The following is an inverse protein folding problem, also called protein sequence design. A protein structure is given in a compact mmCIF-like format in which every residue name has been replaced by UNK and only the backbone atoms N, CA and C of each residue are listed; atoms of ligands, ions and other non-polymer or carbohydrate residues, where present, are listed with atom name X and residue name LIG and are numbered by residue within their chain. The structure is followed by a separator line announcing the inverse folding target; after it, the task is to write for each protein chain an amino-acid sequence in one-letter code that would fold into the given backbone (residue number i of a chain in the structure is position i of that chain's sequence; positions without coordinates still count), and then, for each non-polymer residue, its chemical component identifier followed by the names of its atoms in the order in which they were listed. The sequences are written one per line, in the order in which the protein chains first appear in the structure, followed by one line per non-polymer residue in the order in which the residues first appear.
data_IF_581861147359
#
_entry.id   IF_581861147359
#
_cell.length_a   1.000
_cell.length_b   1.000
_cell.length_c   1.000
_cell.angle_alpha   90.00
_cell.angle_beta   90.00
_cell.angle_gamma   90.00
#
_symmetry.space_group_name_H-M   'P 1'
#
loop_
_entity.id
_entity.type
_entity.pdbx_description
1 polymer ?
#
# COMPACT_ATOMS: atom_id res chain seq x y z
N UNK A 1 -3.35 -10.88 -14.48
CA UNK A 1 -1.87 -8.86 -14.22
C UNK A 1 -2.04 -8.38 -13.20
N UNK A 2 -1.65 -8.62 -11.76
CA UNK A 2 -2.17 -8.15 -10.63
C UNK A 2 -1.37 -6.41 -11.08
N UNK A 3 -1.46 -5.47 -10.60
CA UNK A 3 -1.68 -3.85 -10.55
C UNK A 3 -1.69 -3.45 -8.90
N UNK A 4 -1.48 -4.31 -8.37
CA UNK A 4 -0.95 -4.39 -6.78
C UNK A 4 0.48 -5.17 -6.54
N UNK A 5 1.49 -4.18 -6.41
CA UNK A 5 2.44 -4.66 -5.91
C UNK A 5 2.14 -4.34 -4.15
N UNK A 6 1.02 -5.65 -3.50
CA UNK A 6 1.52 -5.77 -2.61
C UNK A 6 3.33 -5.48 -2.03
N UNK A 7 3.64 -4.43 -1.70
CA UNK A 7 4.80 -4.28 -0.91
C UNK A 7 5.11 -5.17 0.33
N UNK A 8 5.04 -6.55 -0.09
CA UNK A 8 5.82 -7.18 0.27
C UNK A 8 7.23 -7.12 0.17
N UNK A 9 8.35 -6.73 0.25
CA UNK A 9 9.77 -6.71 0.22
C UNK A 9 10.01 -7.84 1.61
N UNK A 10 10.29 -8.52 1.13
CA UNK A 10 11.05 -9.39 1.35
C UNK A 10 12.62 -9.12 2.08
N UNK A 11 12.33 -7.77 2.61
CA UNK A 11 13.77 -7.61 3.62
C UNK A 11 14.43 -8.91 3.58
N UNK A 12 15.48 -8.88 3.38
CA UNK A 12 16.06 -10.42 3.02
C UNK A 12 15.11 -11.19 4.63
N UNK A 13 14.73 -12.42 4.33
CA UNK A 13 14.24 -13.40 5.46
C UNK A 13 14.97 -13.70 6.97
N UNK A 14 15.80 -12.86 7.34
CA UNK A 14 16.57 -12.49 8.62
C UNK A 14 17.39 -11.31 8.58
N UNK A 15 16.00 -10.61 8.90
CA UNK A 15 17.09 -8.84 9.33
C UNK A 15 17.26 -8.90 10.69
N UNK A 16 18.34 -9.37 10.60
CA UNK A 16 19.18 -9.29 12.17
C UNK A 16 19.86 -8.07 12.48
N UNK A 17 19.93 -7.25 11.81
CA UNK A 17 20.95 -5.95 12.21
C UNK A 17 19.66 -4.87 11.35
N UNK A 18 19.57 -3.81 12.80
CA UNK A 18 18.65 -2.85 12.72
C UNK A 18 19.10 -2.26 11.68
N UNK A 19 17.77 -0.89 10.40
CA UNK A 19 18.24 -0.34 9.66
C UNK A 19 19.76 0.86 9.75
N UNK A 20 19.27 1.44 11.65
CA UNK A 20 20.24 2.01 11.83
C UNK A 20 21.52 2.01 11.82
N UNK A 21 21.95 0.35 11.87
CA UNK A 21 23.38 -0.22 12.47
C UNK A 21 23.97 -0.48 10.95
N UNK A 22 23.10 -0.53 10.21
CA UNK A 22 23.56 -1.16 8.18
C UNK A 22 23.41 0.51 7.79
N UNK A 23 22.77 1.69 8.11
CA UNK A 23 23.18 2.89 7.59
C UNK A 23 24.94 3.48 8.65
N UNK A 24 24.67 2.72 9.86
CA UNK A 24 26.53 3.46 10.67
C UNK A 24 27.30 2.55 9.73
N UNK A 25 27.25 1.63 9.45
CA UNK A 25 28.54 0.87 9.28
C UNK A 25 28.80 1.57 7.97
N UNK A 26 27.67 2.10 6.79
CA UNK A 26 28.23 2.43 5.81
C UNK A 26 28.86 3.73 5.62
N UNK A 27 28.47 4.71 6.80
CA UNK A 27 29.39 6.15 6.91
C UNK A 27 30.50 5.39 7.62
N UNK A 28 30.82 4.46 8.03
CA UNK A 28 31.47 4.06 8.76
C UNK A 28 33.15 3.40 7.67
N UNK A 29 32.33 3.31 6.24
CA UNK A 29 32.85 2.38 5.35
C UNK A 29 32.89 0.79 5.73
N UNK A 30 32.33 0.46 6.19
CA UNK A 30 32.57 -1.04 6.87
C UNK A 30 31.34 -2.19 5.64
N UNK A 31 31.20 -1.38 4.41
CA UNK A 31 30.43 -2.11 3.39
C UNK A 31 31.12 -3.37 2.86
N UNK A 32 30.84 -4.50 3.65
CA UNK A 32 31.51 -6.26 3.71
C UNK A 32 29.76 -6.43 2.48
N UNK A 33 30.59 -5.88 1.11
CA UNK A 33 29.92 -7.06 -0.02
C UNK A 33 28.93 -6.45 -0.60
N UNK A 34 28.75 -4.85 -0.12
CA UNK A 34 27.37 -4.12 -1.17
C UNK A 34 27.82 -3.33 -2.13
N UNK A 35 27.03 -3.32 -2.64
CA UNK A 35 27.13 -2.32 -4.19
C UNK A 35 26.72 -1.22 -4.55
N UNK A 36 27.22 -0.02 -4.48
CA UNK A 36 26.38 1.11 -4.99
C UNK A 36 25.07 0.85 -5.57
N UNK A 37 24.89 0.03 -6.07
CA UNK A 37 23.37 -0.30 -6.90
C UNK A 37 22.45 -0.27 -5.48
N UNK A 38 23.17 -1.05 -4.45
CA UNK A 38 22.36 -1.57 -3.10
C UNK A 38 21.81 -0.48 -2.30
N UNK A 39 22.84 0.50 -2.09
CA UNK A 39 23.08 2.20 -1.46
C UNK A 39 21.91 2.63 -2.40
N UNK A 40 21.98 2.70 -3.60
CA UNK A 40 20.92 3.68 -3.93
C UNK A 40 19.61 3.45 -3.79
N UNK A 41 19.51 1.78 -4.30
CA UNK A 41 18.01 1.11 -3.77
C UNK A 41 17.61 1.72 -2.77
N UNK A 42 18.97 1.06 -1.64
CA UNK A 42 18.26 1.74 0.00
C UNK A 42 17.53 3.05 0.09
N UNK A 43 18.92 4.07 -0.34
CA UNK A 43 18.35 5.42 -0.34
C UNK A 43 16.77 5.63 -0.95
N UNK A 44 16.43 5.14 -2.24
CA UNK A 44 15.55 5.51 -2.94
C UNK A 44 14.58 4.79 -1.89
N UNK A 45 14.00 4.02 -1.15
CA UNK A 45 13.21 3.59 -0.46
C UNK A 45 12.94 4.53 1.20
N UNK A 46 14.37 4.94 1.25
CA UNK A 46 14.15 6.07 2.47
C UNK A 46 13.33 7.17 2.05
N UNK A 47 13.48 8.11 0.98
CA UNK A 47 13.17 8.66 0.24
C UNK A 47 11.28 8.36 0.20
N UNK A 48 11.34 7.24 -0.67
CA UNK A 48 9.48 7.03 -0.24
C UNK A 48 9.03 6.81 0.60
N UNK A 49 10.01 6.62 1.53
CA UNK A 49 9.13 6.48 3.35
C UNK A 49 8.94 7.88 3.95
N UNK A 50 9.81 8.50 4.08
CA UNK A 50 10.06 9.94 3.97
C UNK A 50 8.93 11.18 3.33
N UNK A 51 8.51 10.68 1.67
CA UNK A 51 7.33 11.00 0.72
C UNK A 51 6.39 10.86 1.30
N UNK A 52 5.66 9.30 1.65
CA UNK A 52 4.56 9.03 2.03
C UNK A 52 4.43 9.26 3.56
N UNK A 53 5.32 9.69 4.38
CA UNK A 53 5.01 10.68 5.70
C UNK A 53 4.59 11.44 5.59
N UNK A 54 4.87 12.28 4.92
CA UNK A 54 4.44 13.75 4.61
C UNK A 54 3.15 14.05 3.82
N UNK A 55 2.56 12.64 3.07
CA UNK A 55 1.59 12.70 2.14
C UNK A 55 -0.04 13.00 3.30
N UNK A 56 -0.29 14.29 3.04
CA UNK A 56 -1.74 14.44 4.24
C UNK A 56 -2.89 13.50 4.16
N UNK A 57 -2.39 12.39 2.89
CA UNK A 57 -3.91 11.58 2.86
C UNK A 57 -3.63 9.90 3.85
N UNK A 58 -1.76 9.73 4.60
CA UNK A 58 -1.56 9.05 5.17
C UNK A 58 -2.17 8.88 6.51
N UNK A 59 -3.11 8.11 7.12
CA UNK A 59 -3.46 7.91 8.24
C UNK A 59 -2.25 7.52 8.93
N UNK A 60 -2.00 8.62 9.83
CA UNK A 60 -1.04 7.94 11.02
C UNK A 60 -1.71 7.77 12.37
N UNK A 61 -1.34 6.64 12.83
CA UNK A 61 -2.06 5.96 13.78
C UNK A 61 -0.83 5.54 14.98
N UNK A 62 -1.39 5.89 15.89
CA UNK A 62 -0.19 5.71 17.43
C UNK A 62 -1.03 4.25 17.94
N UNK A 63 -0.01 3.19 17.90
CA UNK A 63 -0.30 1.89 18.67
C UNK A 63 0.76 1.61 19.56
N UNK A 64 0.05 1.68 20.92
CA UNK A 64 1.21 1.27 22.51
C UNK A 64 0.67 -0.35 22.68
N UNK A 65 1.09 -0.92 22.00
CA UNK A 65 0.78 -2.67 22.03
C UNK A 65 1.87 -2.83 22.91
N UNK A 66 2.93 -2.33 23.48
CA UNK A 66 4.32 -2.97 24.33
C UNK A 66 3.41 -2.68 25.77
N UNK A 67 2.62 -1.17 25.57
CA UNK A 67 2.38 -0.04 27.12
C UNK A 67 1.48 -0.89 27.23
N UNK A 68 0.70 -1.20 26.16
CA UNK A 68 -0.57 -2.01 26.67
C UNK A 68 -0.70 -3.57 27.29
N UNK A 69 -0.14 -4.62 26.97
CA UNK A 69 0.24 -5.61 27.15
C UNK A 69 0.89 -5.61 29.08
N UNK A 70 2.09 -4.63 29.17
CA UNK A 70 2.20 -4.54 29.84
C UNK A 70 1.55 -3.82 31.36
N UNK A 71 1.06 -3.44 31.01
CA UNK A 71 -0.57 -2.74 31.98
C UNK A 71 -1.34 -4.54 31.76
N UNK A 72 -1.87 -4.74 30.80
CA UNK A 72 -2.49 -6.36 31.31
C UNK A 72 -2.03 -7.22 31.79
N UNK A 73 -0.57 -7.22 31.79
CA UNK A 73 0.41 -8.27 32.60
C UNK A 73 0.34 -7.72 34.02
N UNK A 74 0.01 -6.51 34.32
CA UNK A 74 0.39 -6.25 35.55
C UNK A 74 -1.20 -6.58 36.38
N UNK A 75 -2.04 -6.24 35.74
CA UNK A 75 -3.47 -6.40 35.97
C UNK A 75 -3.67 -7.94 36.33
N UNK A 76 -2.76 -8.94 35.75
CA UNK A 76 -3.51 -10.62 35.42
C UNK A 76 -3.34 -11.03 36.60
N UNK A 77 -3.81 -12.00 36.93
CA UNK A 77 -3.76 -12.65 38.30
C UNK A 77 -3.33 -14.31 38.88
N UNK A 78 -3.52 -14.50 37.06
CA UNK A 78 -3.04 -15.99 37.04
C UNK A 78 -1.46 -15.96 36.58
N UNK A 79 -0.01 -16.43 37.14
CA UNK A 79 1.00 -16.07 36.86
C UNK A 79 1.67 -16.56 35.30
N UNK A 80 1.12 -17.61 35.07
CA UNK A 80 1.42 -17.88 34.20
C UNK A 80 0.67 -17.59 32.76
N UNK A 81 -0.35 -16.88 33.08
CA UNK A 81 -0.90 -15.96 31.90
C UNK A 81 0.22 -14.46 32.02
N UNK A 82 0.41 -14.15 33.22
CA UNK A 82 1.14 -13.13 33.21
C UNK A 82 2.35 -12.93 32.79
N UNK A 83 3.52 -14.22 32.77
CA UNK A 83 4.39 -14.06 32.30
C UNK A 83 4.09 -14.21 30.58
N UNK A 84 3.08 -14.96 30.42
CA UNK A 84 2.90 -14.72 28.60
C UNK A 84 2.42 -13.40 28.13
N UNK A 85 2.23 -12.70 29.06
CA UNK A 85 1.79 -11.25 28.97
C UNK A 85 3.19 -10.67 28.63
N UNK A 86 4.47 -10.78 29.78
CA UNK A 86 5.78 -10.08 29.81
C UNK A 86 6.39 -10.43 28.60
N UNK A 87 6.26 -12.22 28.33
CA UNK A 87 6.78 -12.48 27.09
C UNK A 87 6.59 -11.91 25.46
N UNK A 88 5.07 -11.78 25.41
CA UNK A 88 4.79 -10.89 24.34
C UNK A 88 5.00 -9.70 24.60
N UNK A 89 4.59 -8.64 25.82
CA UNK A 89 6.16 -7.77 25.59
C UNK A 89 7.28 -7.23 25.81
N UNK A 90 7.79 -8.15 25.72
CA UNK A 90 9.25 -8.03 25.51
C UNK A 90 9.62 -8.23 23.93
N UNK A 91 8.39 -8.37 23.04
CA UNK A 91 8.54 -8.89 21.99
C UNK A 91 7.88 -7.85 20.80
N UNK A 92 7.31 -6.76 21.32
CA UNK A 92 6.46 -5.69 21.26
C UNK A 92 7.18 -4.72 20.84
N UNK A 93 6.56 -3.46 20.40
CA UNK A 93 7.18 -2.04 20.85
C UNK A 93 5.79 -1.28 20.22
N UNK A 94 5.51 -0.03 20.93
CA UNK A 94 5.03 1.16 20.50
C UNK A 94 5.16 1.57 19.34
N UNK A 95 4.65 1.93 18.48
CA UNK A 95 5.15 2.02 17.06
C UNK A 95 3.73 2.88 16.46
N UNK A 96 4.13 3.80 15.30
CA UNK A 96 3.14 4.65 14.88
C UNK A 96 2.74 3.79 13.49
N UNK A 97 1.64 3.43 13.50
CA UNK A 97 1.37 3.26 11.71
C UNK A 97 1.12 3.70 10.91
N UNK A 98 1.65 3.84 9.37
CA UNK A 98 1.58 5.05 8.51
C UNK A 98 0.59 4.32 7.16
N UNK A 99 -0.55 4.97 7.08
CA UNK A 99 -0.87 3.74 6.09
C UNK A 99 -2.08 4.25 5.28
N UNK A 100 -2.95 4.16 4.26
CA UNK A 100 -3.98 4.71 3.25
C UNK A 100 -5.05 4.56 3.77
N UNK A 101 -5.82 5.77 4.20
CA UNK A 101 -7.39 5.97 4.94
C UNK A 101 -8.35 4.88 4.70
N UNK A 102 -8.09 3.99 3.45
CA UNK A 102 -8.99 2.92 3.47
C UNK A 102 -7.93 1.48 2.63
N UNK A 103 -7.26 0.72 3.16
CA UNK A 103 -6.99 -0.43 2.26
C UNK A 103 -8.21 -1.09 1.41
N UNK A 104 -8.82 -0.33 0.33
CA UNK A 104 -9.69 -1.48 -0.28
C UNK A 104 -9.28 -3.27 -0.22
N UNK A 105 -9.44 -3.14 1.03
CA UNK A 105 -9.57 -5.03 1.14
C UNK A 105 -10.67 -5.25 -0.13
N UNK A 106 -9.99 -5.89 -1.28
CA UNK A 106 -11.17 -6.57 -2.45
C UNK A 106 -11.40 -8.00 -1.70
N UNK A 107 -12.52 -7.81 -1.11
CA UNK A 107 -13.36 -8.75 -0.64
C UNK A 107 -13.40 -9.66 -1.41
N UNK A 108 -12.76 -11.16 -2.04
CA UNK A 108 -13.19 -11.90 -3.18
C UNK A 108 -13.96 -12.72 -2.20
N UNK A 109 -15.07 -12.15 -1.78
CA UNK A 109 -16.55 -12.74 -1.25
C UNK A 109 -17.00 -13.54 -2.88
N UNK A 110 -16.58 -14.40 -3.12
CA UNK A 110 -16.99 -15.42 -4.08
C UNK A 110 -18.94 -15.52 -3.74
N UNK A 111 -19.98 -14.25 -4.15
CA UNK A 111 -21.15 -14.84 -3.82
C UNK A 111 -21.66 -16.28 -3.99
N UNK A 112 -22.55 -16.94 -2.83
CA UNK A 112 -23.22 -18.72 -2.80
C UNK A 112 -23.64 -18.86 -4.23
N UNK A 113 -23.58 -18.07 -5.42
CA UNK A 113 -24.38 -18.27 -6.51
C UNK A 113 -23.40 -19.02 -7.75
N UNK A 114 -21.98 -18.59 -7.18
CA UNK A 114 -21.29 -19.21 -8.53
C UNK A 114 -20.42 -17.99 -9.63
N UNK A 115 -21.24 -16.72 -9.17
CA UNK A 115 -20.88 -15.32 -10.09
C UNK A 115 -19.69 -14.95 -9.40
N UNK A 116 -18.53 -15.01 -10.37
CA UNK A 116 -17.02 -14.15 -9.87
C UNK A 116 -17.67 -12.74 -10.04
N UNK A 117 -17.78 -11.67 -9.20
CA UNK A 117 -17.99 -10.46 -9.50
C UNK A 117 -16.66 -9.58 -9.95
N UNK A 118 -16.64 -9.06 -11.22
CA UNK A 118 -15.06 -8.32 -11.36
C UNK A 118 -14.80 -7.79 -10.13
N UNK A 119 -13.42 -7.42 -9.22
CA UNK A 119 -12.35 -6.79 -8.58
C UNK A 119 -12.82 -5.34 -9.03
N UNK A 120 -12.03 -4.17 -9.02
CA UNK A 120 -11.72 -3.21 -8.87
C UNK A 120 -10.88 -3.00 -8.83
N UNK A 121 -10.87 -3.06 -10.54
CA UNK A 121 -9.03 -2.40 -11.27
C UNK A 121 -9.02 -1.58 -12.42
N UNK A 122 -7.83 -0.75 -12.31
CA UNK A 122 -6.93 -0.12 -13.41
C UNK A 122 -7.20 -1.04 -14.87
N UNK A 123 -7.90 -0.20 -15.68
CA UNK A 123 -7.87 -0.87 -16.84
C UNK A 123 -6.60 0.03 -17.43
N UNK A 124 -6.33 -0.20 -18.00
CA UNK A 124 -4.74 0.33 -18.95
C UNK A 124 -5.63 0.83 -20.09
N UNK A 125 -4.42 1.79 -20.38
CA UNK A 125 -5.20 2.83 -21.37
C UNK A 125 -4.26 2.17 -22.26
N UNK A 126 -4.82 2.52 -23.89
CA UNK A 126 -4.61 1.77 -24.87
C UNK A 126 -4.55 2.95 -26.29
N UNK A 127 -4.34 2.69 -27.41
CA UNK A 127 -4.43 3.35 -28.77
C UNK A 127 -5.07 2.49 -29.48
N UNK A 128 -6.49 2.56 -29.96
CA UNK A 128 -7.19 1.86 -31.22
C UNK A 128 -7.51 3.06 -32.38
N UNK A 129 -7.75 2.50 -33.61
CA UNK A 129 -8.14 2.74 -34.12
C UNK A 129 -9.52 2.96 -34.44
N UNK A 130 -9.90 3.79 -34.73
CA UNK A 130 -11.64 3.85 -34.57
C UNK A 130 -12.42 4.55 -36.30
N UNK A 131 -13.14 3.41 -36.70
CA UNK A 131 -13.91 4.30 -37.54
C UNK A 131 -14.98 4.94 -37.55
N UNK A 132 -14.61 6.04 -38.10
CA UNK A 132 -15.66 7.44 -38.37
C UNK A 132 -16.01 7.72 -39.54
N UNK A 133 -16.99 9.18 -39.88
CA UNK A 133 -17.38 9.46 -41.00
C UNK A 133 -18.53 8.79 -41.75
N UNK A 134 -19.04 8.81 -42.92
CA UNK A 134 -20.17 8.62 -43.42
C UNK A 134 -19.72 7.51 -43.67
N UNK A 135 -20.84 6.54 -43.55
CA UNK A 135 -20.54 4.89 -43.89
C UNK A 135 -19.63 4.22 -43.06
N UNK A 136 -19.11 5.24 -42.13
CA UNK A 136 -17.81 4.54 -41.25
C UNK A 136 -16.24 3.92 -42.57
N UNK A 137 -16.19 5.32 -43.16
CA UNK A 137 -15.60 4.64 -44.38
C UNK A 137 -13.84 5.12 -44.17
N UNK A 138 -13.90 6.25 -42.96
CA UNK A 138 -12.65 7.06 -42.57
C UNK A 138 -12.24 6.32 -41.10
N UNK A 139 -10.70 6.06 -41.05
CA UNK A 139 -10.49 5.78 -39.64
C UNK A 139 -9.22 6.79 -38.96
N UNK A 140 -9.84 7.27 -37.63
CA UNK A 140 -8.98 7.65 -36.91
C UNK A 140 -7.98 7.03 -35.43
N UNK A 141 -6.82 7.17 -35.38
CA UNK A 141 -6.48 6.68 -34.42
C UNK A 141 -7.24 7.38 -33.24
N UNK A 142 -7.14 6.89 -31.94
CA UNK A 142 -7.26 7.30 -31.03
C UNK A 142 -6.93 6.45 -29.75
N UNK A 143 -6.74 7.89 -28.60
CA UNK A 143 -6.18 7.11 -27.14
C UNK A 143 -7.12 7.05 -26.67
N UNK A 144 -7.24 5.94 -25.61
CA UNK A 144 -8.68 5.37 -24.51
C UNK A 144 -7.44 5.52 -23.58
N UNK A 145 -7.38 6.54 -22.37
CA UNK A 145 -6.80 6.72 -21.59
C UNK A 145 -7.37 5.72 -20.54
N UNK A 146 -6.42 5.56 -19.45
CA UNK A 146 -6.56 4.41 -18.52
C UNK A 146 -7.63 4.53 -17.68
N UNK A 147 -8.69 3.59 -17.38
CA UNK A 147 -10.02 3.65 -16.60
C UNK A 147 -9.95 3.00 -15.70
N UNK A 148 -10.41 3.83 -14.47
CA UNK A 148 -11.03 2.94 -12.68
C UNK A 148 -12.20 2.28 -13.34
N UNK A 149 -12.69 0.75 -13.93
CA UNK A 149 -13.22 -0.07 -13.32
C UNK A 149 -14.06 -0.47 -12.30
N UNK A 150 -15.20 -0.51 -11.67
CA UNK A 150 -15.93 -0.59 -10.45
C UNK A 150 -15.43 0.50 -9.75
N UNK A 151 -15.48 1.69 -10.01
CA UNK A 151 -14.67 3.34 -9.13
C UNK A 151 -16.36 3.32 -8.06
N UNK A 152 -17.50 3.03 -8.36
CA UNK A 152 -18.75 2.76 -7.30
C UNK A 152 -18.43 1.99 -6.35
N UNK A 153 -17.64 1.33 -6.17
CA UNK A 153 -16.60 0.19 -5.11
C UNK A 153 -15.94 1.11 -3.98
N UNK A 154 -15.16 1.95 -4.44
CA UNK A 154 -14.48 3.01 -3.77
C UNK A 154 -14.77 3.40 -2.47
N UNK A 155 -16.05 3.64 -2.93
CA UNK A 155 -16.82 4.62 -1.84
C UNK A 155 -17.13 4.12 -0.24
N UNK A 156 -16.08 4.79 0.66
CA UNK A 156 -17.01 4.61 1.82
C UNK A 156 -17.56 5.61 2.13
N UNK A 157 -18.95 5.82 1.91
CA UNK A 157 -19.84 6.99 2.14
C UNK A 157 -19.58 8.06 1.51
N UNK A 158 -18.34 8.70 0.65
CA UNK A 158 -18.63 9.80 0.29
C UNK A 158 -18.90 9.75 -0.71
N UNK A 159 -19.85 10.99 -1.10
CA UNK A 159 -20.72 10.86 -2.85
C UNK A 159 -19.21 10.84 -3.92
N UNK A 160 -19.20 10.29 -5.21
CA UNK A 160 -18.38 10.43 -6.06
C UNK A 160 -18.65 11.44 -6.69
N UNK A 161 -17.02 12.36 -6.82
CA UNK A 161 -17.07 13.18 -7.37
C UNK A 161 -17.80 13.01 -9.13
N UNK A 162 -18.30 13.74 -9.37
CA UNK A 162 -19.14 14.25 -10.41
C UNK A 162 -18.38 14.62 -11.78
N UNK A 163 -18.61 14.18 -12.44
CA UNK A 163 -17.76 14.40 -13.72
C UNK A 163 -17.22 15.60 -14.35
N UNK A 164 -16.80 15.98 -14.44
CA UNK A 164 -16.66 17.33 -15.26
C UNK A 164 -17.08 17.58 -16.51
N UNK A 165 -18.61 18.15 -16.58
CA UNK A 165 -18.69 18.40 -18.17
C UNK A 165 -17.76 18.91 -18.93
N UNK A 166 -17.16 18.95 -19.62
CA UNK A 166 -16.63 19.81 -20.82
C UNK A 166 -17.91 19.68 -21.94
N UNK A 167 -17.67 21.54 -22.07
CA UNK A 167 -18.57 22.40 -23.21
C UNK A 167 -17.49 21.98 -24.22
N UNK A 168 -17.49 21.17 -25.27
CA UNK A 168 -16.76 21.42 -26.55
C UNK A 168 -17.09 22.70 -27.52
N UNK A 169 -16.12 23.55 -27.26
CA UNK A 169 -16.33 24.87 -28.46
C UNK A 169 -16.68 24.25 -29.96
N UNK A 170 -17.19 24.64 -29.89
CA UNK A 170 -17.41 24.63 -32.09
C UNK A 170 -16.83 25.75 -32.24
#
# INVERSE_FOLDING_TARGET
MSLFTEIFIEVGKDEETPIGEKVLNHIQGDDRGESPQDWLAFTTFLMKILLYITVPSARSERRFDCTEKLAAAAAENSPKRRTKLENEAARAYDRIVIGPMSIMVEDQRADLTGHREMPTHWRRGFFRQQRHGEGRAQTKHIFIAPLLVRADRLVGEAPLPVPKEYVVKD
#
